data_IF_520957213969
#
_entry.id   IF_520957213969
#
_cell.length_a   1.000
_cell.length_b   1.000
_cell.length_c   1.000
_cell.angle_alpha   90.00
_cell.angle_beta   90.00
_cell.angle_gamma   90.00
#
_symmetry.space_group_name_H-M   'P 1'
#
loop_
_entity.id
_entity.type
_entity.pdbx_description
1 polymer ?
#
# COMPACT_ATOMS: atom_id res chain seq x y z
N UNK A 1 -41.85 -44.25 -54.06
CA UNK A 1 -42.54 -44.24 -53.85
C UNK A 1 -42.34 -44.73 -52.27
N UNK A 2 -43.14 -44.10 -51.21
CA UNK A 2 -44.15 -44.72 -50.06
C UNK A 2 -43.53 -45.83 -49.49
N UNK A 3 -43.49 -46.17 -48.22
CA UNK A 3 -43.45 -45.24 -47.14
C UNK A 3 -43.04 -46.02 -45.61
N UNK A 4 -43.15 -45.47 -45.15
CA UNK A 4 -43.31 -45.28 -43.34
C UNK A 4 -43.84 -46.58 -42.90
N UNK A 5 -43.18 -47.02 -41.55
CA UNK A 5 -44.18 -47.33 -40.24
C UNK A 5 -42.73 -47.52 -39.47
N UNK A 6 -42.45 -46.61 -38.29
CA UNK A 6 -43.07 -46.96 -37.03
C UNK A 6 -42.76 -48.47 -36.34
N UNK A 7 -42.25 -48.42 -35.03
CA UNK A 7 -42.33 -47.47 -33.37
C UNK A 7 -41.99 -48.21 -32.66
N UNK A 8 -41.56 -47.77 -31.84
CA UNK A 8 -41.46 -47.97 -30.34
C UNK A 8 -39.68 -49.19 -29.72
N UNK A 9 -39.48 -49.30 -29.09
CA UNK A 9 -39.37 -48.69 -27.68
C UNK A 9 -38.27 -48.05 -26.60
N UNK A 10 -39.03 -47.61 -25.66
CA UNK A 10 -38.30 -46.76 -25.01
C UNK A 10 -37.20 -47.12 -23.93
N UNK A 11 -36.14 -46.63 -23.42
CA UNK A 11 -35.24 -46.37 -22.38
C UNK A 11 -35.11 -44.98 -21.76
N UNK A 12 -35.78 -44.84 -20.88
CA UNK A 12 -35.47 -43.90 -19.91
C UNK A 12 -34.19 -44.34 -19.09
N UNK A 13 -33.00 -43.13 -18.88
CA UNK A 13 -32.19 -43.37 -17.71
C UNK A 13 -31.98 -41.61 -17.59
N UNK A 14 -32.97 -40.85 -16.19
CA UNK A 14 -32.55 -40.10 -15.39
C UNK A 14 -31.09 -39.64 -15.64
N UNK A 15 -30.67 -38.41 -15.84
CA UNK A 15 -29.41 -37.69 -15.53
C UNK A 15 -30.13 -36.36 -14.56
N UNK A 16 -28.90 -36.55 -13.35
CA UNK A 16 -29.40 -36.13 -12.26
C UNK A 16 -29.35 -34.40 -12.57
N UNK A 17 -29.97 -33.49 -11.76
CA UNK A 17 -29.49 -32.20 -11.62
C UNK A 17 -27.66 -31.63 -12.11
N UNK A 18 -27.84 -29.84 -12.53
CA UNK A 18 -27.15 -29.10 -12.74
C UNK A 18 -26.24 -28.68 -11.10
N UNK A 19 -25.19 -29.79 -10.78
CA UNK A 19 -24.44 -28.85 -9.52
C UNK A 19 -23.24 -28.30 -9.80
N UNK A 20 -23.28 -27.33 -10.80
CA UNK A 20 -21.65 -26.65 -11.29
C UNK A 20 -21.63 -25.27 -10.56
N UNK A 21 -22.51 -24.67 -10.43
CA UNK A 21 -22.67 -23.12 -10.28
C UNK A 21 -21.67 -22.82 -8.97
N UNK A 22 -22.15 -23.12 -7.77
CA UNK A 22 -21.49 -22.64 -6.89
C UNK A 22 -19.88 -22.97 -6.63
N UNK A 23 -18.99 -24.04 -7.51
CA UNK A 23 -17.55 -23.64 -7.72
C UNK A 23 -16.84 -22.22 -8.69
N UNK A 24 -17.73 -21.39 -9.40
CA UNK A 24 -16.90 -21.01 -10.04
C UNK A 24 -16.74 -19.79 -9.19
N UNK A 25 -17.89 -19.29 -7.99
CA UNK A 25 -17.78 -18.31 -7.03
C UNK A 25 -16.56 -18.47 -6.06
N UNK A 26 -16.19 -19.33 -5.78
CA UNK A 26 -15.18 -19.58 -4.92
C UNK A 26 -14.17 -19.16 -5.62
N UNK A 27 -13.25 -19.47 -6.47
CA UNK A 27 -12.35 -19.06 -7.25
C UNK A 27 -12.04 -17.81 -7.72
N UNK A 28 -12.90 -17.21 -7.91
CA UNK A 28 -12.99 -15.24 -8.83
C UNK A 28 -12.64 -14.81 -7.34
N UNK A 29 -13.24 -15.30 -6.12
CA UNK A 29 -13.05 -14.35 -4.93
C UNK A 29 -11.46 -14.17 -4.60
N UNK A 30 -10.71 -15.37 -4.65
CA UNK A 30 -9.70 -15.19 -4.13
C UNK A 30 -8.37 -14.45 -4.92
N UNK A 31 -8.73 -14.18 -6.18
CA UNK A 31 -7.80 -13.50 -7.33
C UNK A 31 -7.88 -11.85 -7.36
N UNK A 32 -8.71 -11.56 -6.38
CA UNK A 32 -9.08 -9.89 -6.37
C UNK A 32 -8.19 -9.56 -5.01
N UNK A 33 -7.46 -9.91 -3.85
CA UNK A 33 -7.45 -9.73 -2.41
C UNK A 33 -5.26 -9.25 -2.48
N UNK A 34 -4.92 -9.03 -4.39
CA UNK A 34 -3.66 -8.75 -4.32
C UNK A 34 -3.45 -7.18 -4.70
N UNK A 35 -4.62 -6.70 -5.57
CA UNK A 35 -3.84 -5.36 -6.05
C UNK A 35 -4.20 -4.08 -5.05
N UNK A 36 -4.25 -4.35 -3.61
CA UNK A 36 -3.34 -3.25 -2.37
C UNK A 36 -2.34 -2.97 -2.53
N UNK A 37 -1.71 -2.74 -2.65
CA UNK A 37 -0.15 -2.23 -1.78
C UNK A 37 0.71 -1.24 -3.22
N UNK A 38 -0.03 -0.60 -4.23
CA UNK A 38 0.76 0.52 -4.47
C UNK A 38 1.08 1.52 -3.59
N UNK A 39 2.31 1.73 -2.38
CA UNK A 39 2.69 2.70 -1.61
C UNK A 39 3.56 3.04 -2.30
N UNK A 40 3.66 4.20 -3.98
CA UNK A 40 4.23 4.73 -4.23
C UNK A 40 5.03 5.75 -3.29
N UNK A 41 6.07 5.20 -2.41
CA UNK A 41 7.04 5.93 -1.32
C UNK A 41 7.79 6.70 -2.87
N UNK A 42 8.43 8.00 -2.16
CA UNK A 42 9.29 8.59 -3.00
C UNK A 42 10.90 8.26 -2.12
N UNK A 43 10.98 7.70 -1.23
CA UNK A 43 12.03 7.13 -0.70
C UNK A 43 13.33 6.68 -1.32
N UNK A 44 13.31 5.96 -2.54
CA UNK A 44 13.90 6.10 -3.01
C UNK A 44 14.87 7.04 -4.13
N UNK A 45 13.75 8.04 -4.55
CA UNK A 45 14.55 9.11 -4.66
C UNK A 45 15.69 10.49 -4.17
N UNK A 46 15.64 9.31 -2.96
CA UNK A 46 16.90 10.36 -1.97
C UNK A 46 18.17 9.49 -2.01
N UNK A 47 19.10 10.05 -2.17
CA UNK A 47 20.62 9.64 -1.91
C UNK A 47 20.57 9.77 -0.72
N UNK A 48 21.59 8.56 -0.21
CA UNK A 48 22.26 8.03 0.67
C UNK A 48 22.96 9.15 1.57
N UNK A 49 23.74 9.94 0.77
CA UNK A 49 24.16 11.84 1.01
C UNK A 49 23.19 12.37 1.50
N UNK A 50 22.14 12.72 0.80
CA UNK A 50 20.93 13.36 0.73
C UNK A 50 20.02 13.60 2.62
N UNK A 51 20.00 11.70 2.57
CA UNK A 51 19.35 11.80 3.25
C UNK A 51 20.33 11.86 5.09
N UNK A 52 21.59 11.64 5.04
CA UNK A 52 22.42 11.95 5.82
C UNK A 52 22.68 13.41 5.71
N UNK A 53 22.76 14.19 5.12
CA UNK A 53 22.33 15.72 5.31
C UNK A 53 21.30 15.98 6.05
N UNK A 54 20.27 15.70 4.98
CA UNK A 54 18.81 16.09 5.71
C UNK A 54 18.65 15.49 7.70
N UNK A 55 19.01 13.95 7.84
CA UNK A 55 19.02 13.70 9.32
C UNK A 55 19.96 14.46 10.26
N UNK A 56 21.03 14.76 9.73
CA UNK A 56 22.14 15.52 10.31
C UNK A 56 21.86 17.39 10.55
N UNK A 57 20.94 17.79 9.55
CA UNK A 57 20.43 19.09 9.80
C UNK A 57 19.38 19.37 10.91
N UNK A 58 18.65 18.07 10.64
CA UNK A 58 17.46 17.71 11.87
C UNK A 58 18.23 17.94 13.35
N UNK A 59 19.32 17.18 13.35
CA UNK A 59 19.57 16.59 14.80
C UNK A 59 19.88 17.94 15.23
N UNK A 60 21.00 19.09 13.98
CA UNK A 60 21.66 20.02 14.96
C UNK A 60 20.55 21.20 15.07
N UNK A 61 19.70 21.27 14.30
CA UNK A 61 18.03 21.85 14.92
C UNK A 61 17.40 21.49 16.14
N UNK A 62 17.55 20.39 16.39
CA UNK A 62 16.95 19.67 17.98
C UNK A 62 17.97 19.68 18.98
N UNK A 63 19.36 19.51 19.10
CA UNK A 63 20.49 19.74 20.13
C UNK A 63 20.55 20.99 20.33
N UNK A 64 20.77 22.17 18.81
CA UNK A 64 20.66 23.36 19.32
C UNK A 64 19.80 23.80 20.00
N UNK A 65 18.65 23.63 20.26
CA UNK A 65 17.01 23.56 21.28
C UNK A 65 17.47 23.26 22.31
N UNK A 66 18.06 22.36 22.75
CA UNK A 66 18.55 21.82 24.43
C UNK A 66 17.80 20.51 24.02
N UNK A 67 17.57 19.45 23.07
CA UNK A 67 16.28 18.39 22.89
C UNK A 67 17.87 16.88 22.78
N UNK A 68 17.84 16.21 24.29
CA UNK A 68 18.61 15.08 23.93
C UNK A 68 19.09 14.54 22.56
N UNK A 69 19.99 13.87 22.70
CA UNK A 69 20.30 13.16 21.09
C UNK A 69 19.62 12.02 20.95
N UNK A 70 19.51 11.47 22.27
CA UNK A 70 18.54 10.17 22.13
C UNK A 70 17.21 10.74 21.02
N UNK A 71 16.56 11.48 21.71
CA UNK A 71 15.22 12.33 21.64
C UNK A 71 15.12 12.92 20.24
N UNK A 72 16.11 13.47 19.86
CA UNK A 72 16.51 14.01 18.81
C UNK A 72 16.44 13.47 17.66
N UNK A 73 17.00 12.30 18.07
CA UNK A 73 17.19 11.34 16.78
C UNK A 73 15.94 10.30 16.52
N UNK A 74 15.25 9.98 17.50
CA UNK A 74 13.71 9.23 17.05
C UNK A 74 13.41 10.32 16.45
N UNK A 75 12.86 11.51 17.10
CA UNK A 75 12.56 12.62 16.38
C UNK A 75 12.62 12.47 14.71
N UNK A 76 13.72 12.63 14.39
CA UNK A 76 14.40 13.23 13.06
C UNK A 76 14.66 11.76 12.31
N UNK A 77 14.39 10.73 12.44
CA UNK A 77 14.06 9.91 11.79
C UNK A 77 13.39 9.62 11.27
N UNK A 78 11.79 9.62 12.44
CA UNK A 78 10.33 10.17 12.32
C UNK A 78 10.14 10.94 11.05
N UNK A 79 10.49 12.13 11.13
CA UNK A 79 10.66 13.31 10.35
C UNK A 79 10.92 12.68 8.97
N UNK A 80 12.28 12.14 9.00
CA UNK A 80 12.89 11.72 7.57
C UNK A 80 11.65 10.81 6.78
N UNK A 81 11.24 9.58 7.59
CA UNK A 81 10.55 8.88 7.13
C UNK A 81 9.15 9.24 6.36
N UNK A 82 8.41 10.55 7.53
CA UNK A 82 7.45 10.87 6.52
C UNK A 82 7.49 11.98 5.60
N UNK A 83 8.60 12.52 5.26
CA UNK A 83 9.12 13.52 4.52
C UNK A 83 9.50 13.05 3.20
N UNK A 84 10.20 11.59 3.59
CA UNK A 84 10.98 10.81 2.35
C UNK A 84 9.78 10.02 2.01
N UNK A 85 8.93 9.36 2.16
CA UNK A 85 7.47 8.52 1.94
C UNK A 85 7.05 9.75 1.06
N UNK A 86 6.80 10.79 1.23
CA UNK A 86 5.83 11.39 0.59
C UNK A 86 6.44 12.37 -0.68
N UNK A 87 7.51 13.34 -0.40
CA UNK A 87 8.25 13.98 -0.79
C UNK A 87 9.97 14.00 -1.94
N UNK A 88 9.71 14.08 -2.42
CA UNK A 88 11.48 13.68 -3.40
C UNK A 88 11.85 15.05 -2.64
N UNK A 89 14.15 14.59 -2.80
CA UNK A 89 14.48 15.70 -2.50
C UNK A 89 14.07 17.10 -2.69
N UNK A 90 13.76 17.84 -4.17
CA UNK A 90 13.26 18.88 -4.75
C UNK A 90 12.06 19.46 -3.91
N UNK A 91 11.12 18.93 -4.07
CA UNK A 91 9.65 18.76 -3.53
C UNK A 91 9.85 19.19 -1.75
N UNK A 92 10.62 18.56 -1.15
CA UNK A 92 10.75 18.79 0.34
C UNK A 92 11.33 19.91 0.82
N UNK A 93 12.14 20.74 -0.57
CA UNK A 93 12.96 21.87 0.07
C UNK A 93 11.31 23.06 -0.22
N UNK A 94 10.22 22.98 -0.55
CA UNK A 94 9.05 23.63 -0.95
C UNK A 94 7.96 22.98 0.00
N UNK A 95 8.13 22.54 0.86
CA UNK A 95 6.52 21.84 1.86
C UNK A 95 6.24 22.88 2.47
N UNK A 96 5.06 23.53 2.81
CA UNK A 96 4.52 24.32 3.04
C UNK A 96 4.68 24.33 4.54
N UNK A 97 4.29 25.33 5.65
CA UNK A 97 4.79 25.19 7.27
C UNK A 97 3.60 24.53 7.46
N UNK A 98 2.12 24.45 6.87
CA UNK A 98 1.27 23.89 7.75
C UNK A 98 1.52 22.08 7.30
N UNK A 99 2.21 21.70 5.88
CA UNK A 99 1.93 20.09 5.79
C UNK A 99 3.45 19.70 6.90
N UNK A 100 4.35 20.59 7.03
CA UNK A 100 5.54 20.59 7.89
C UNK A 100 5.09 20.33 9.15
N UNK A 101 4.07 21.25 9.22
CA UNK A 101 3.54 20.93 11.20
C UNK A 101 2.90 19.47 11.08
N UNK A 102 2.13 19.29 10.36
CA UNK A 102 1.10 17.62 10.16
C UNK A 102 2.38 16.95 10.66
N UNK A 103 3.34 17.08 10.02
CA UNK A 103 4.27 15.97 9.63
C UNK A 103 5.11 15.87 11.30
N UNK A 104 5.43 16.88 11.86
CA UNK A 104 5.95 17.18 13.24
C UNK A 104 4.55 17.18 14.24
N UNK A 105 3.86 16.75 13.71
CA UNK A 105 2.70 16.51 15.56
C UNK A 105 2.46 14.87 15.30
N UNK A 106 2.96 14.45 14.10
CA UNK A 106 3.16 13.27 14.22
C UNK A 106 4.06 12.20 15.00
N UNK A 107 5.24 13.33 14.88
CA UNK A 107 6.48 12.98 15.24
C UNK A 107 6.86 13.48 16.49
N UNK A 108 5.91 14.50 17.05
CA UNK A 108 6.40 15.05 18.44
C UNK A 108 5.19 13.66 19.47
N UNK A 109 7.41 13.14 19.83
CA UNK A 109 7.00 12.13 20.66
C UNK A 109 6.31 12.70 22.04
N UNK A 110 5.17 12.84 22.56
CA UNK A 110 4.88 12.94 24.13
C UNK A 110 5.53 12.57 25.34
N UNK A 111 6.71 13.47 25.30
CA UNK A 111 7.37 12.48 26.61
C UNK A 111 7.05 12.99 28.01
#
# INVERSE_FOLDING_TARGET
>A
MMGNKSQYVKKNKNLKPMRTMKAALLITGFLLMISACNCDSKQSSWSVDQQNEWKSNCMKFMTDRGVEDRDATDFCDCMYSKTSNKYTPEEAKNITTEEERKMWNECDYSW
#
